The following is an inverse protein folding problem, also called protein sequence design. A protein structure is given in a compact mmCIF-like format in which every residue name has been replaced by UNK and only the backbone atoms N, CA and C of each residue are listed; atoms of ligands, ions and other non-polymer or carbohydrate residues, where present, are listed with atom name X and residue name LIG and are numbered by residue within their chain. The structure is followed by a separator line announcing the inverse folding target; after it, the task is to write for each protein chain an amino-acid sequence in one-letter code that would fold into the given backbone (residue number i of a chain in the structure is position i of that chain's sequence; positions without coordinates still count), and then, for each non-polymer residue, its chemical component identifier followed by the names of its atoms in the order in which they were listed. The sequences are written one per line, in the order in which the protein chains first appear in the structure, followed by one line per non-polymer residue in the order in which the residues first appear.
data_IF_623529309130
#
_entry.id   IF_623529309130
#
_cell.length_a   1.000
_cell.length_b   1.000
_cell.length_c   1.000
_cell.angle_alpha   90.00
_cell.angle_beta   90.00
_cell.angle_gamma   90.00
#
_symmetry.space_group_name_H-M   'P 1'
#
loop_
_entity.id
_entity.type
_entity.pdbx_description
1 polymer ?
#
# COMPACT_ATOMS: atom_id res chain seq x y z
N UNK A 1 3.01 0.72 -8.53
CA UNK A 1 4.03 0.86 -7.43
C UNK A 1 4.78 2.12 -7.70
N UNK A 2 5.33 2.42 -9.19
CA UNK A 2 6.01 3.62 -9.51
C UNK A 2 6.32 5.05 -8.61
N UNK A 3 4.93 5.31 -8.09
CA UNK A 3 4.39 6.29 -7.62
C UNK A 3 4.67 6.53 -5.85
N UNK A 4 4.59 5.14 -5.47
CA UNK A 4 4.83 4.84 -4.02
C UNK A 4 6.82 4.65 -4.01
N UNK A 5 7.29 3.92 -5.11
CA UNK A 5 8.61 3.71 -4.78
C UNK A 5 9.53 5.29 -5.65
N UNK A 6 8.97 6.06 -5.70
CA UNK A 6 9.47 7.78 -5.94
C UNK A 6 9.07 8.54 -4.38
N UNK A 7 8.57 7.76 -3.57
CA UNK A 7 8.35 8.72 -2.21
C UNK A 7 9.27 7.75 -1.31
N UNK A 8 9.86 7.12 -1.36
CA UNK A 8 10.96 5.99 -0.40
C UNK A 8 11.74 6.45 0.37
N UNK A 9 12.06 7.75 -0.08
CA UNK A 9 13.24 9.01 0.23
C UNK A 9 12.49 9.71 1.30
N UNK A 10 11.54 9.61 1.66
CA UNK A 10 10.47 10.95 2.53
C UNK A 10 9.85 10.16 3.51
N UNK A 11 10.53 11.13 4.89
CA UNK A 11 10.36 10.60 6.05
C UNK A 11 8.75 10.33 6.62
N UNK A 12 7.76 9.36 6.34
CA UNK A 12 6.79 8.62 6.54
C UNK A 12 6.36 7.98 8.00
N UNK A 13 5.98 9.00 8.47
CA UNK A 13 5.50 8.40 9.70
C UNK A 13 3.91 7.44 10.18
N UNK A 14 3.38 7.37 8.63
CA UNK A 14 1.78 6.63 8.98
C UNK A 14 1.97 6.59 7.76
N UNK A 15 0.83 5.66 7.39
CA UNK A 15 -0.15 5.68 5.80
C UNK A 15 -1.62 4.76 6.16
N UNK A 16 -2.55 4.88 5.46
CA UNK A 16 -3.96 4.30 5.80
C UNK A 16 -4.25 3.79 4.08
N UNK A 17 -4.63 2.76 4.09
CA UNK A 17 -5.45 2.21 2.56
C UNK A 17 -6.83 2.03 3.25
N UNK A 18 -7.74 2.87 2.06
CA UNK A 18 -9.05 3.06 3.09
C UNK A 18 -9.95 2.55 1.16
N UNK A 19 -11.40 2.44 1.42
CA UNK A 19 -12.50 2.18 0.21
C UNK A 19 -12.09 0.73 -0.01
N UNK A 20 -11.67 -0.03 0.52
CA UNK A 20 -11.38 -1.71 -0.07
C UNK A 20 -12.69 -1.93 0.36
N UNK A 21 -14.01 -2.84 -0.69
CA UNK A 21 -15.08 -2.87 -0.53
C UNK A 21 -14.94 -4.36 -0.96
N UNK A 22 -15.17 -5.66 0.04
CA UNK A 22 -15.36 -6.95 -0.30
C UNK A 22 -16.68 -7.37 -1.62
N UNK A 23 -17.74 -6.71 -0.94
CA UNK A 23 -19.17 -7.45 -1.25
C UNK A 23 -18.75 -6.56 -3.03
N UNK A 24 -18.54 -5.52 -3.29
CA UNK A 24 -18.08 -5.16 -4.77
C UNK A 24 -16.61 -5.57 -5.12
N UNK A 25 -15.95 -6.46 -5.02
CA UNK A 25 -14.47 -6.94 -5.37
C UNK A 25 -15.39 -8.08 -6.46
N UNK A 26 -14.78 -7.85 -7.76
CA UNK A 26 -14.80 -8.90 -8.52
C UNK A 26 -13.50 -9.65 -8.49
N UNK A 27 -13.34 -10.86 -8.42
CA UNK A 27 -11.92 -12.02 -8.43
C UNK A 27 -10.94 -11.30 -6.84
N UNK A 28 -11.59 -10.63 -6.09
CA UNK A 28 -10.27 -10.16 -5.06
C UNK A 28 -9.28 -9.46 -5.43
N UNK A 29 -9.59 -8.40 -6.76
CA UNK A 29 -8.54 -7.74 -7.14
C UNK A 29 -8.02 -6.34 -6.90
N UNK A 30 -9.16 -5.89 -5.83
CA UNK A 30 -9.38 -4.64 -5.22
C UNK A 30 -8.70 -5.16 -3.56
N UNK A 31 -8.92 -6.08 -3.05
CA UNK A 31 -8.42 -6.56 -2.36
C UNK A 31 -6.77 -6.57 -2.01
N UNK A 32 -6.17 -7.55 -3.07
CA UNK A 32 -5.30 -7.61 -3.52
C UNK A 32 -4.34 -6.75 -3.68
N UNK A 33 -5.27 -6.09 -4.75
CA UNK A 33 -4.45 -4.51 -5.06
C UNK A 33 -4.19 -3.68 -3.60
N UNK A 34 -5.09 -3.32 -2.76
CA UNK A 34 -5.26 -2.96 -1.78
C UNK A 34 -3.90 -3.24 -0.19
N UNK A 35 -3.69 -4.66 -0.51
CA UNK A 35 -3.38 -5.64 0.45
C UNK A 35 -1.12 -5.03 -0.17
N UNK A 36 -1.54 -5.36 -1.36
CA UNK A 36 0.02 -4.73 -2.07
C UNK A 36 0.45 -3.28 -1.74
N UNK A 37 -0.23 -2.80 -1.44
CA UNK A 37 0.03 -1.33 -1.68
C UNK A 37 0.16 -1.23 -0.42
N UNK A 38 -0.38 -1.99 0.71
CA UNK A 38 -0.07 -1.57 2.54
C UNK A 38 1.31 -2.05 2.48
N UNK A 39 1.72 -3.30 2.08
CA UNK A 39 3.01 -4.39 1.83
C UNK A 39 3.97 -2.88 1.53
N UNK A 40 3.48 -2.58 0.41
CA UNK A 40 4.75 -1.68 -0.28
C UNK A 40 5.28 -0.94 0.57
N UNK A 41 4.22 0.29 1.56
CA UNK A 41 4.46 1.02 2.88
C UNK A 41 5.40 0.24 3.82
N UNK A 42 5.10 -0.75 3.94
CA UNK A 42 5.98 -1.96 5.43
C UNK A 42 6.84 -1.39 4.52
N UNK A 43 6.88 -1.69 3.43
CA UNK A 43 8.82 -2.07 2.99
C UNK A 43 9.49 -0.63 3.28
N UNK A 44 8.81 0.13 2.60
CA UNK A 44 9.59 1.60 2.76
C UNK A 44 9.96 1.49 3.97
N UNK A 45 9.10 1.63 4.90
CA UNK A 45 9.42 1.65 6.58
C UNK A 45 10.39 0.71 6.81
N UNK A 46 10.41 -0.46 6.45
CA UNK A 46 11.37 -1.21 6.81
C UNK A 46 13.16 -0.51 6.51
N UNK A 47 13.12 -0.52 5.18
CA UNK A 47 14.26 -0.01 4.69
C UNK A 47 14.77 1.20 5.05
N UNK A 48 14.44 2.04 5.89
CA UNK A 48 14.95 3.75 6.74
C UNK A 48 15.34 2.48 8.17
N UNK A 49 15.18 1.66 8.96
CA UNK A 49 15.88 1.04 9.69
C UNK A 49 17.03 0.69 9.55
#
# INVERSE_FOLDING_TARGET
LRILQGLADLDIVGFDVVEVSPAYDHADITQLAGATIALQFLYMLASRK
#
